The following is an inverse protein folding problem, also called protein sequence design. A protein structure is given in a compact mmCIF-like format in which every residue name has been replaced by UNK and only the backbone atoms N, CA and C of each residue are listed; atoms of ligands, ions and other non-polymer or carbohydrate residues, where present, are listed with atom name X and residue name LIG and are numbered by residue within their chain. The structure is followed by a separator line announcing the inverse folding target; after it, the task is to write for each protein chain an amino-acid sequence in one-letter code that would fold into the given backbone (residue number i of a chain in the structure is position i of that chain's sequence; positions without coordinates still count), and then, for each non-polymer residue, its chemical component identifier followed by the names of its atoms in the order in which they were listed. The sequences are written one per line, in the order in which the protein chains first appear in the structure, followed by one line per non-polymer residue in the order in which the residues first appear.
data_IF_131569242319
#
_entry.id   IF_131569242319
#
_cell.length_a   1.000
_cell.length_b   1.000
_cell.length_c   1.000
_cell.angle_alpha   90.00
_cell.angle_beta   90.00
_cell.angle_gamma   90.00
#
_symmetry.space_group_name_H-M   'P 1'
#
loop_
_entity.id
_entity.type
_entity.pdbx_description
1 polymer ?
#
# COMPACT_ATOMS: atom_id res chain seq x y z
N UNK A 1 -23.02 -1.91 11.77
CA UNK A 1 -22.16 -0.96 11.00
C UNK A 1 -21.24 -0.10 11.54
N UNK A 2 -19.56 -0.56 11.47
CA UNK A 2 -18.54 -0.04 12.02
C UNK A 2 -18.10 1.71 11.02
N UNK A 3 -18.03 2.39 12.31
CA UNK A 3 -17.11 3.31 11.49
C UNK A 3 -15.77 3.72 12.43
N UNK A 4 -14.83 2.94 11.83
CA UNK A 4 -13.76 2.98 12.87
C UNK A 4 -12.67 4.59 12.05
N UNK A 5 -11.87 4.92 13.32
CA UNK A 5 -11.07 6.01 13.05
C UNK A 5 -9.64 5.45 12.41
N UNK A 6 -9.30 4.64 12.27
CA UNK A 6 -8.61 4.00 11.91
C UNK A 6 -8.78 2.44 11.44
N UNK A 7 -8.01 2.29 10.23
CA UNK A 7 -8.33 0.75 9.32
C UNK A 7 -6.80 0.48 8.88
N UNK A 8 -6.15 -0.40 9.64
CA UNK A 8 -4.85 -1.14 8.88
C UNK A 8 -4.66 -2.30 8.69
N UNK A 9 -4.22 -2.60 7.50
CA UNK A 9 -4.68 -3.72 6.64
C UNK A 9 -2.89 -4.00 6.67
N UNK A 10 -3.21 -5.94 7.02
CA UNK A 10 -1.67 -6.33 7.46
C UNK A 10 -1.31 -7.70 6.28
N UNK A 11 -0.53 -8.02 5.15
CA UNK A 11 -0.72 -8.62 4.25
C UNK A 11 0.51 -8.87 3.61
N UNK A 12 0.87 -10.22 3.49
CA UNK A 12 2.34 -10.87 2.70
C UNK A 12 1.89 -10.37 1.13
N UNK A 13 1.17 -9.40 0.68
CA UNK A 13 0.33 -9.38 -0.50
C UNK A 13 1.29 -9.18 -1.51
N UNK A 14 2.49 -8.98 -1.86
CA UNK A 14 3.83 -9.26 -3.19
C UNK A 14 5.14 -9.83 -2.40
N UNK A 15 5.12 -10.71 -3.53
CA UNK A 15 6.69 -11.06 -3.77
C UNK A 15 7.80 -9.78 -3.91
N UNK A 16 7.29 -9.18 -4.41
CA UNK A 16 8.11 -7.39 -5.08
C UNK A 16 8.13 -6.65 -3.68
N UNK A 17 7.15 -7.05 -2.33
CA UNK A 17 8.13 -6.25 -1.19
C UNK A 17 9.24 -6.71 -1.01
N UNK A 18 9.96 -7.59 -1.90
CA UNK A 18 11.40 -7.89 -1.79
C UNK A 18 12.58 -6.86 -2.24
N UNK A 19 12.00 -6.04 -2.52
CA UNK A 19 12.80 -4.39 -3.38
C UNK A 19 13.65 -3.95 -1.61
N UNK A 20 13.29 -4.33 -0.80
CA UNK A 20 13.93 -4.01 0.53
C UNK A 20 15.09 -5.13 1.17
N UNK A 21 14.57 -6.44 0.51
CA UNK A 21 14.41 -7.62 1.28
C UNK A 21 13.83 -7.66 2.43
N UNK A 22 14.05 -8.73 3.01
CA UNK A 22 13.72 -9.01 4.68
C UNK A 22 14.72 -7.84 5.77
N UNK A 23 14.81 -6.65 5.49
CA UNK A 23 15.14 -6.02 5.98
C UNK A 23 14.44 -4.45 6.62
N UNK A 24 13.45 -4.63 5.62
CA UNK A 24 12.11 -3.68 6.23
C UNK A 24 10.75 -3.73 5.73
N UNK A 25 9.88 -3.55 6.47
CA UNK A 25 8.11 -4.07 5.91
C UNK A 25 8.17 -2.32 4.91
N UNK A 26 7.11 -2.76 3.60
CA UNK A 26 6.41 -1.58 3.03
C UNK A 26 4.94 -1.41 3.12
N UNK A 27 5.50 0.15 3.60
CA UNK A 27 4.01 0.60 3.94
C UNK A 27 3.26 1.27 3.16
N UNK A 28 1.77 1.25 3.09
CA UNK A 28 1.43 2.40 1.78
C UNK A 28 0.53 3.08 3.23
N UNK A 29 0.12 4.54 3.04
CA UNK A 29 -0.69 5.38 4.19
C UNK A 29 -1.11 6.42 3.04
N UNK A 30 -2.24 6.28 2.98
CA UNK A 30 -3.10 8.03 2.69
C UNK A 30 -2.83 9.17 3.85
N UNK A 31 -2.78 8.98 4.66
CA UNK A 31 -2.08 10.15 5.82
C UNK A 31 -1.27 10.18 6.28
N UNK A 32 -0.25 11.07 6.22
CA UNK A 32 1.12 11.70 6.58
C UNK A 32 1.35 11.84 8.21
N UNK A 33 0.08 12.20 8.84
CA UNK A 33 0.11 11.51 10.15
C UNK A 33 0.18 10.28 10.88
N UNK A 34 -0.64 9.71 9.94
CA UNK A 34 -0.55 8.05 10.49
C UNK A 34 0.96 7.19 10.16
N UNK A 35 1.63 7.74 8.96
CA UNK A 35 3.10 7.63 8.36
C UNK A 35 3.82 7.91 9.60
N UNK A 36 3.67 8.96 10.07
CA UNK A 36 4.61 9.50 11.69
C UNK A 36 4.47 8.52 12.48
N UNK A 37 3.46 8.18 12.82
CA UNK A 37 2.87 7.26 14.16
C UNK A 37 3.85 6.10 14.10
N UNK A 38 3.40 5.38 12.62
CA UNK A 38 3.89 4.13 12.34
C UNK A 38 5.65 4.00 12.29
N UNK A 39 6.40 5.11 11.33
CA UNK A 39 8.14 5.14 11.32
C UNK A 39 8.25 5.55 12.53
N UNK A 40 7.75 6.18 13.80
CA UNK A 40 7.81 6.41 15.08
C UNK A 40 8.06 4.55 15.61
N UNK A 41 7.04 3.98 15.66
CA UNK A 41 6.66 3.05 16.18
C UNK A 41 7.69 1.96 15.71
N UNK A 42 8.42 1.63 14.62
CA UNK A 42 9.09 0.94 13.66
C UNK A 42 10.58 1.38 14.26
N UNK A 43 11.05 2.74 14.45
CA UNK A 43 12.20 2.82 15.04
C UNK A 43 12.10 2.06 16.81
N UNK A 44 11.16 2.14 17.39
CA UNK A 44 11.19 1.95 18.96
C UNK A 44 11.44 0.22 19.09
N UNK A 45 10.53 -0.51 18.18
CA UNK A 45 10.40 -1.70 18.03
C UNK A 45 11.84 -2.22 17.34
N UNK A 46 12.36 -2.04 16.26
CA UNK A 46 13.23 -2.68 15.92
C UNK A 46 12.99 -3.25 14.47
N UNK A 47 11.49 -2.74 13.92
CA UNK A 47 10.99 -3.48 12.84
C UNK A 47 11.14 -2.02 11.93
N UNK A 48 11.70 -2.23 11.11
CA UNK A 48 12.03 -0.73 10.15
C UNK A 48 10.85 -1.29 8.80
N UNK A 49 10.64 0.20 8.85
CA UNK A 49 9.02 0.35 7.63
C UNK A 49 9.83 1.52 6.75
N UNK A 50 9.34 1.19 5.69
CA UNK A 50 9.94 2.41 4.42
C UNK A 50 8.48 2.70 3.68
N UNK A 51 8.23 4.03 3.55
CA UNK A 51 7.16 4.26 2.88
C UNK A 51 7.01 4.29 1.56
N UNK A 52 6.01 3.34 0.91
CA UNK A 52 5.77 3.30 -0.56
C UNK A 52 5.15 4.95 -1.24
N UNK A 53 5.03 5.14 -2.68
CA UNK A 53 4.07 6.29 -3.21
C UNK A 53 3.07 5.06 -3.24
N UNK A 54 1.87 5.87 -2.74
CA UNK A 54 0.52 5.84 -3.45
C UNK A 54 0.33 7.13 -4.65
N UNK A 55 0.75 6.83 -5.56
CA UNK A 55 0.56 8.17 -6.92
C UNK A 55 -0.57 7.63 -7.63
N UNK A 56 -1.33 8.83 -8.50
CA UNK A 56 -2.14 8.59 -8.85
C UNK A 56 -2.05 7.73 -9.95
N UNK A 57 -1.20 7.47 -10.28
CA UNK A 57 -0.48 6.59 -11.67
C UNK A 57 -0.96 5.10 -11.65
N UNK A 58 -0.26 4.76 -10.49
CA UNK A 58 -0.91 3.35 -9.94
C UNK A 58 -2.54 3.24 -9.43
N UNK A 59 -3.25 3.79 -9.12
CA UNK A 59 -4.85 4.05 -9.59
C UNK A 59 -5.53 3.84 -10.30
N UNK A 60 -4.80 4.63 -11.52
CA UNK A 60 -5.10 4.93 -13.28
C UNK A 60 -4.66 3.23 -13.50
N UNK A 61 -4.02 2.61 -13.52
CA UNK A 61 -3.69 1.18 -13.84
C UNK A 61 -4.38 -0.13 -13.06
N UNK A 62 -5.28 0.29 -12.13
CA UNK A 62 -6.57 -0.22 -11.74
C UNK A 62 -7.78 -0.12 -12.02
N UNK A 63 -7.95 1.38 -12.53
CA UNK A 63 -9.36 1.54 -12.56
C UNK A 63 -9.69 1.95 -14.52
N UNK A 64 -8.57 1.92 -15.12
CA UNK A 64 -8.86 2.61 -16.03
C UNK A 64 -8.91 1.27 -17.45
N UNK A 65 -9.91 0.57 -17.60
CA UNK A 65 -11.04 -0.07 -18.30
C UNK A 65 -12.01 0.14 -18.34
N UNK A 66 -12.61 -0.67 -19.45
CA UNK A 66 -13.88 -0.21 -20.36
C UNK A 66 -15.08 -1.21 -19.82
N UNK A 67 -14.55 -2.16 -19.34
CA UNK A 67 -15.78 -3.51 -19.17
C UNK A 67 -15.60 -4.05 -17.22
N UNK A 68 -15.42 -3.49 -16.50
CA UNK A 68 -15.32 -3.31 -15.14
C UNK A 68 -14.32 -2.08 -14.26
N UNK A 69 -15.25 -1.73 -13.26
CA UNK A 69 -14.85 -0.41 -12.52
C UNK A 69 -13.29 -0.62 -11.73
N UNK A 70 -12.74 -2.09 -11.57
CA UNK A 70 -11.84 -2.43 -10.58
C UNK A 70 -11.21 -3.64 -10.92
N UNK A 71 -9.75 -3.29 -11.56
CA UNK A 71 -9.11 -4.57 -11.52
C UNK A 71 -8.38 -4.90 -10.36
N UNK A 72 -8.41 -6.48 -10.05
CA UNK A 72 -8.01 -6.89 -9.25
C UNK A 72 -6.13 -7.00 -9.62
N UNK A 73 -5.96 -7.13 -10.71
CA UNK A 73 -4.23 -7.00 -11.66
C UNK A 73 -3.77 -5.97 -12.18
N UNK A 74 -4.95 -5.18 -12.95
CA UNK A 74 -4.78 -3.82 -13.30
C UNK A 74 -3.52 -4.53 -14.06
N UNK A 75 -2.64 -3.33 -15.44
CA UNK A 75 -1.84 -3.26 -16.01
C UNK A 75 -0.38 -1.95 -16.03
N UNK A 76 0.97 -2.58 -16.31
CA UNK A 76 1.67 -1.83 -16.56
C UNK A 76 2.99 -2.29 -15.38
N UNK A 77 3.83 -1.42 -15.16
CA UNK A 77 4.57 -1.56 -13.93
C UNK A 77 4.62 -1.24 -12.43
N UNK A 78 4.98 -1.84 -11.18
CA UNK A 78 5.09 -1.48 -10.12
C UNK A 78 4.32 -2.33 -9.47
N UNK A 79 4.18 -3.56 -9.15
CA UNK A 79 3.04 -3.99 -8.77
C UNK A 79 2.35 -4.13 -7.84
N UNK A 80 3.76 -3.55 -6.41
CA UNK A 80 3.09 -3.75 -4.94
C UNK A 80 2.51 -2.47 -4.93
N UNK A 81 3.04 -1.22 -5.54
CA UNK A 81 2.01 0.05 -5.24
C UNK A 81 0.82 0.17 -6.23
N UNK A 82 0.66 -0.82 -7.31
CA UNK A 82 -0.59 -0.90 -8.17
C UNK A 82 -1.45 -1.88 -7.15
N UNK A 83 -1.05 -2.79 -6.20
CA UNK A 83 -2.20 -3.52 -5.24
C UNK A 83 -2.18 -2.92 -4.09
N UNK A 84 -1.77 -1.81 -3.56
CA UNK A 84 -1.88 -1.06 -2.54
C UNK A 84 -2.58 -0.22 -2.90
N UNK A 85 -2.76 0.31 -4.54
CA UNK A 85 -3.65 1.48 -4.81
C UNK A 85 -5.52 0.74 -5.72
N UNK A 86 -5.10 -0.69 -5.52
CA UNK A 86 -6.65 -1.46 -5.29
C UNK A 86 -6.96 -1.47 -4.23
N UNK A 87 -6.01 -1.80 -2.92
CA UNK A 87 -7.00 -1.31 -1.75
C UNK A 87 -7.43 -0.17 -0.85
N UNK A 88 -7.00 1.13 -1.94
CA UNK A 88 -7.63 1.97 -1.67
C UNK A 88 -8.70 2.17 -2.39
N UNK A 89 -8.57 1.84 -3.47
CA UNK A 89 -10.28 1.97 -4.35
C UNK A 89 -11.06 0.73 -4.08
N UNK A 90 -11.37 -0.19 -3.33
CA UNK A 90 -12.02 -1.51 -3.04
C UNK A 90 -13.23 -0.79 -1.63
#
# INVERSE_FOLDING_TARGET
MYKPRLVVDVATLTTQGALLGSTASCVFTNSNAMWKEIQKAGAITGDRVWRFPLWKCYTHQVTNFTNFDLSNRGHGQGYTCRQAAFLKCA
#
